data_IF_055915311775
#
_entry.id   IF_055915311775
#
_cell.length_a   1.000
_cell.length_b   1.000
_cell.length_c   1.000
_cell.angle_alpha   90.00
_cell.angle_beta   90.00
_cell.angle_gamma   90.00
#
_symmetry.space_group_name_H-M   'P 1'
#
loop_
_entity.id
_entity.type
_entity.pdbx_description
1 polymer ?
#
# COMPACT_ATOMS: atom_id res chain seq x y z
N UNK A 1 -8.06 -12.45 -4.39
CA UNK A 1 -7.74 -13.53 -3.19
C UNK A 1 -7.97 -12.67 -1.76
N UNK A 2 -7.08 -11.59 -1.38
CA UNK A 2 -6.88 -10.92 -0.31
C UNK A 2 -8.15 -10.28 0.69
N UNK A 3 -8.67 -9.69 -0.36
CA UNK A 3 -10.30 -9.31 -0.17
C UNK A 3 -11.43 -10.38 0.78
N UNK A 4 -10.92 -11.70 -0.51
CA UNK A 4 -12.19 -12.50 0.04
C UNK A 4 -11.63 -13.60 1.23
N UNK A 5 -10.36 -13.57 1.88
CA UNK A 5 -9.51 -13.97 2.58
C UNK A 5 -9.53 -12.92 3.60
N UNK A 6 -10.33 -12.36 4.28
CA UNK A 6 -10.24 -11.04 4.92
C UNK A 6 -8.75 -10.91 5.23
N UNK A 7 -7.92 -10.61 4.67
CA UNK A 7 -6.26 -10.34 4.79
C UNK A 7 -6.00 -9.01 4.38
N UNK A 8 -5.56 -8.04 5.38
CA UNK A 8 -5.47 -6.94 5.56
C UNK A 8 -4.43 -6.31 4.16
N UNK A 9 -5.15 -5.07 3.64
CA UNK A 9 -4.18 -5.06 3.05
C UNK A 9 -3.77 -3.68 3.06
N UNK A 10 -2.27 -3.21 2.48
CA UNK A 10 -1.71 -2.01 2.35
C UNK A 10 -1.24 -1.83 1.14
N UNK A 11 -1.52 -0.66 0.12
CA UNK A 11 -1.27 -0.58 -1.24
C UNK A 11 -0.02 1.08 -1.71
N UNK A 12 0.60 0.80 -2.10
CA UNK A 12 1.69 2.05 -2.66
C UNK A 12 2.31 2.02 -3.50
N UNK A 13 2.72 3.57 -3.94
CA UNK A 13 3.05 3.80 -5.54
C UNK A 13 4.29 4.74 -5.31
N UNK A 14 5.39 4.75 -5.78
CA UNK A 14 6.56 5.41 -6.03
C UNK A 14 6.16 6.65 -6.85
N UNK A 15 6.04 7.94 -5.96
CA UNK A 15 6.31 8.95 -6.69
C UNK A 15 5.27 9.35 -7.60
N UNK A 16 3.71 8.55 -7.76
CA UNK A 16 2.39 8.23 -8.34
C UNK A 16 2.13 9.85 -9.19
N UNK A 17 2.61 10.81 -8.92
CA UNK A 17 2.47 11.93 -9.33
C UNK A 17 3.45 12.49 -10.69
N UNK A 18 4.63 11.29 -10.60
CA UNK A 18 5.81 11.47 -11.94
C UNK A 18 5.52 10.27 -12.50
N UNK A 19 6.43 10.27 -13.73
CA UNK A 19 6.91 9.08 -14.69
C UNK A 19 6.30 7.63 -14.10
N UNK A 20 6.08 7.57 -13.35
CA UNK A 20 5.86 6.28 -12.29
C UNK A 20 3.99 5.99 -12.55
N UNK A 21 3.30 7.23 -12.62
CA UNK A 21 1.96 7.03 -13.00
C UNK A 21 1.37 6.72 -11.61
N UNK A 22 0.16 6.82 -11.28
CA UNK A 22 -1.05 6.26 -10.15
C UNK A 22 -0.66 4.83 -9.80
N UNK A 23 -1.44 4.23 -9.15
CA UNK A 23 -1.15 2.73 -8.85
C UNK A 23 -2.65 2.70 -9.53
N UNK A 24 -2.89 1.52 -10.19
CA UNK A 24 -4.04 0.98 -11.12
C UNK A 24 -5.51 1.08 -10.49
N UNK A 25 -6.33 1.32 -11.14
CA UNK A 25 -7.98 1.41 -10.61
C UNK A 25 -8.02 0.32 -10.08
N UNK A 26 -7.85 -1.31 -10.70
CA UNK A 26 -8.40 -2.42 -10.31
C UNK A 26 -7.58 -2.51 -9.08
N UNK A 27 -6.80 -2.41 -8.44
CA UNK A 27 -6.41 -2.43 -7.08
C UNK A 27 -7.49 -2.16 -6.25
N UNK A 28 -8.23 -0.89 -6.73
CA UNK A 28 -8.81 -0.01 -5.21
C UNK A 28 -10.05 -0.89 -5.86
N UNK A 29 -10.76 -1.22 -6.93
CA UNK A 29 -11.84 -2.04 -6.81
C UNK A 29 -11.84 -3.15 -6.47
N UNK A 30 -11.02 -3.76 -6.36
CA UNK A 30 -11.18 -5.35 -5.32
C UNK A 30 -10.89 -5.28 -4.40
N UNK A 31 -10.22 -4.15 -4.01
CA UNK A 31 -9.59 -4.23 -2.36
C UNK A 31 -10.39 -2.70 -1.79
N UNK A 32 -11.29 -2.12 -1.76
CA UNK A 32 -11.93 -0.85 -1.45
C UNK A 32 -11.30 -0.77 0.19
N UNK A 33 -10.95 -1.80 0.72
CA UNK A 33 -10.29 -1.78 2.30
C UNK A 33 -9.09 -1.37 2.10
N UNK A 34 -8.05 -1.43 1.28
CA UNK A 34 -7.10 -1.83 1.19
C UNK A 34 -6.43 0.00 1.73
N UNK A 35 -5.47 0.40 2.77
CA UNK A 35 -4.43 1.64 3.39
C UNK A 35 -3.37 1.82 2.30
N UNK A 36 -4.14 2.97 1.15
CA UNK A 36 -2.82 3.72 0.02
C UNK A 36 -1.97 4.60 0.92
N UNK A 37 -0.96 4.33 0.95
CA UNK A 37 0.30 5.18 1.38
C UNK A 37 1.36 5.57 -0.18
N UNK A 38 1.27 6.84 -0.30
CA UNK A 38 1.97 7.28 -1.28
C UNK A 38 3.48 7.40 -1.06
N UNK A 39 4.66 7.14 -1.76
CA UNK A 39 5.98 7.15 -1.41
C UNK A 39 6.49 8.11 -2.33
N UNK A 40 7.05 9.66 -1.31
CA UNK A 40 7.32 11.28 -2.21
C UNK A 40 8.83 10.73 -2.81
N UNK A 41 9.51 9.51 -2.09
CA UNK A 41 10.97 9.33 -3.34
C UNK A 41 11.79 8.02 -2.44
N UNK A 42 11.13 7.27 -1.63
CA UNK A 42 11.46 6.55 -1.26
C UNK A 42 11.28 5.12 -2.59
N UNK A 43 12.97 4.51 -2.44
CA UNK A 43 12.57 3.81 -3.37
C UNK A 43 12.48 1.96 -2.61
N UNK A 44 12.71 1.98 -1.31
CA UNK A 44 12.42 1.01 -0.35
C UNK A 44 11.45 1.40 0.33
N UNK A 45 10.19 0.35 0.07
CA UNK A 45 8.83 0.86 0.90
C UNK A 45 9.03 1.03 2.34
N UNK A 46 10.15 0.36 2.99
CA UNK A 46 10.10 0.25 4.30
C UNK A 46 11.02 1.40 4.98
N UNK A 47 11.42 2.34 3.91
CA UNK A 47 12.12 3.59 4.36
C UNK A 47 11.02 4.68 4.54
N UNK A 48 9.67 4.37 4.31
CA UNK A 48 8.34 5.41 4.91
C UNK A 48 8.04 5.33 5.70
N UNK A 49 8.17 6.10 7.17
CA UNK A 49 7.86 5.68 8.29
C UNK A 49 6.29 5.45 8.19
N UNK A 50 5.25 5.92 7.18
CA UNK A 50 3.55 5.92 7.56
C UNK A 50 3.74 4.15 6.86
N UNK A 51 4.22 3.89 5.76
CA UNK A 51 4.30 2.47 5.42
C UNK A 51 4.60 1.81 6.49
N UNK A 52 5.62 1.69 7.55
CA UNK A 52 6.46 0.92 8.38
C UNK A 52 5.11 0.54 9.63
N UNK A 53 4.63 1.91 9.84
CA UNK A 53 3.53 2.36 10.52
C UNK A 53 1.82 1.56 10.80
N UNK A 54 1.53 1.22 9.25
CA UNK A 54 0.12 0.79 8.62
C UNK A 54 0.32 -0.35 8.82
N UNK A 55 1.96 -1.17 8.32
CA UNK A 55 2.49 -2.57 8.47
C UNK A 55 2.12 -3.19 9.92
N UNK A 56 3.24 -2.53 10.97
CA UNK A 56 2.59 -2.53 11.93
C UNK A 56 1.16 -3.19 12.68
N UNK A 57 0.35 -1.75 12.46
CA UNK A 57 -1.10 -1.80 12.77
C UNK A 57 -1.91 -2.81 12.21
N UNK A 58 -1.97 -4.02 10.94
CA UNK A 58 -2.12 -5.12 10.99
C UNK A 58 -2.51 -5.98 12.03
N UNK A 59 -1.22 -6.02 12.74
CA UNK A 59 -0.93 -7.17 13.72
C UNK A 59 -0.50 -8.37 13.29
N UNK A 60 -0.31 -8.47 12.14
CA UNK A 60 0.44 -9.77 11.50
C UNK A 60 1.38 -9.67 12.04
N UNK A 61 2.34 -10.69 12.66
CA UNK A 61 3.59 -10.91 12.97
C UNK A 61 3.98 -12.25 12.01
N UNK A 62 5.57 -12.27 11.53
CA UNK A 62 6.20 -13.13 11.10
C UNK A 62 6.65 -14.31 12.25
#
# INVERSE_FOLDING_TARGET
MASLAGIPVITTASVPQGPNGPLIPEIHENAPHAKYIARKGEINAWDNPEFVAAVKATGVKR
#
